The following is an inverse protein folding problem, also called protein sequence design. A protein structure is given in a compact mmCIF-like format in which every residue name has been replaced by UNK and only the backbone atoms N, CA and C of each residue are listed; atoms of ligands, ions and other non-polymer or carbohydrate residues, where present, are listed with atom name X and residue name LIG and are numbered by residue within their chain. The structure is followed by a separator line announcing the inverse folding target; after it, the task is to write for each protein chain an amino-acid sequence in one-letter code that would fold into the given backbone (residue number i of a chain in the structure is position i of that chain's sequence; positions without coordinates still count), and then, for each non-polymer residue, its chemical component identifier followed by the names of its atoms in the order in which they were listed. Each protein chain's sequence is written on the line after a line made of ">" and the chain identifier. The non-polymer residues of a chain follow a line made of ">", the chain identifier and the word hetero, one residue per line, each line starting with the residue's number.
data_IF_503290649522
#
_entry.id   IF_503290649522
#
_cell.length_a   1.000
_cell.length_b   1.000
_cell.length_c   1.000
_cell.angle_alpha   90.00
_cell.angle_beta   90.00
_cell.angle_gamma   90.00
#
_symmetry.space_group_name_H-M   'P 1'
#
loop_
_entity.id
_entity.type
_entity.pdbx_description
1 polymer ?
#
# COMPACT_ATOMS: atom_id res chain seq x y z
N UNK A 1 -31.28 9.77 4.07
CA UNK A 1 -30.60 11.13 4.60
C UNK A 1 -28.54 9.98 4.73
N UNK A 2 -28.28 9.97 3.58
CA UNK A 2 -26.75 9.42 3.37
C UNK A 2 -25.83 9.78 4.09
N UNK A 3 -25.46 9.37 5.28
CA UNK A 3 -24.41 10.28 6.25
C UNK A 3 -23.03 10.25 5.23
N UNK A 4 -22.60 11.42 5.33
CA UNK A 4 -21.45 11.42 4.05
C UNK A 4 -20.19 10.72 5.03
N UNK A 5 -19.51 9.73 4.06
CA UNK A 5 -18.67 9.36 4.67
C UNK A 5 -17.20 9.95 5.46
N UNK A 6 -17.22 11.28 4.31
CA UNK A 6 -15.95 11.99 5.37
C UNK A 6 -16.37 12.62 6.87
N UNK A 7 -17.62 12.33 6.77
CA UNK A 7 -17.92 12.75 8.57
C UNK A 7 -17.58 11.62 8.94
N UNK A 8 -17.59 10.74 8.46
CA UNK A 8 -17.66 9.36 10.14
C UNK A 8 -15.68 9.31 9.86
N UNK A 9 -15.13 9.88 9.49
CA UNK A 9 -13.65 10.09 9.20
C UNK A 9 -12.80 10.39 11.13
N UNK A 10 -11.87 10.00 11.12
CA UNK A 10 -11.05 10.64 12.06
C UNK A 10 -11.06 12.59 12.23
N UNK A 11 -11.28 13.43 13.09
CA UNK A 11 -11.42 14.65 12.61
C UNK A 11 -9.84 14.96 11.95
N UNK A 12 -8.93 14.44 12.78
CA UNK A 12 -7.31 14.28 11.74
C UNK A 12 -7.11 14.83 10.40
N UNK A 13 -7.77 13.13 9.80
CA UNK A 13 -8.10 13.10 8.88
C UNK A 13 -8.77 14.00 7.78
N UNK A 14 -9.92 14.22 8.33
CA UNK A 14 -10.58 15.27 8.08
C UNK A 14 -9.88 16.96 8.12
N UNK A 15 -9.27 17.09 8.64
CA UNK A 15 -8.35 18.60 8.24
C UNK A 15 -7.60 18.20 7.73
N UNK A 16 -6.44 17.37 7.79
CA UNK A 16 -5.74 16.45 6.73
C UNK A 16 -6.09 16.99 5.38
N UNK A 17 -7.53 15.97 4.63
CA UNK A 17 -8.54 16.45 3.61
C UNK A 17 -8.05 18.09 3.19
N UNK A 18 -8.33 18.84 4.22
CA UNK A 18 -9.46 19.94 3.81
C UNK A 18 -7.80 20.66 4.12
N UNK A 19 -6.65 20.91 4.45
CA UNK A 19 -5.50 21.36 4.39
C UNK A 19 -4.77 21.28 3.10
N UNK A 20 -4.97 20.15 2.63
CA UNK A 20 -4.29 19.51 1.22
C UNK A 20 -5.13 20.53 0.12
N UNK A 21 -6.70 20.18 -0.01
CA UNK A 21 -7.35 21.38 -0.82
C UNK A 21 -7.12 22.72 -0.60
N UNK A 22 -7.12 23.01 0.43
CA UNK A 22 -6.86 24.82 0.99
C UNK A 22 -5.40 25.06 0.04
N UNK A 23 -4.27 24.47 0.08
CA UNK A 23 -3.29 24.57 -0.36
C UNK A 23 -3.16 24.11 -1.69
N UNK A 24 -3.59 23.36 -2.24
CA UNK A 24 -3.90 23.24 -4.03
C UNK A 24 -4.11 24.51 -4.05
N UNK A 25 -5.55 25.13 -4.04
CA UNK A 25 -5.94 26.24 -4.27
C UNK A 25 -4.78 27.01 -3.98
N UNK A 26 -4.45 27.66 -3.16
CA UNK A 26 -3.50 29.25 -2.67
C UNK A 26 -2.28 28.91 -3.98
N UNK A 27 -1.95 27.84 -4.50
CA UNK A 27 -1.32 28.13 -5.82
C UNK A 27 -1.71 29.09 -6.96
N UNK A 28 -2.83 28.62 -7.25
CA UNK A 28 -3.58 29.56 -8.65
C UNK A 28 -4.31 30.57 -8.08
N UNK A 29 -3.97 31.23 -7.03
CA UNK A 29 -4.04 32.76 -6.51
C UNK A 29 -2.80 33.76 -6.47
N UNK A 30 -1.55 32.83 -6.26
CA UNK A 30 -0.60 32.97 -6.42
C UNK A 30 0.40 34.16 -7.61
N UNK A 31 -0.57 34.98 -8.03
CA UNK A 31 -0.05 35.49 -9.08
C UNK A 31 -0.93 37.20 -9.28
N UNK A 32 -0.24 38.00 -8.30
CA UNK A 32 0.06 39.22 -8.17
C UNK A 32 -0.76 40.54 -8.07
N UNK A 33 -2.29 40.06 -8.43
CA UNK A 33 -3.16 40.98 -8.62
C UNK A 33 -3.61 41.56 -7.57
N UNK A 34 -3.37 42.28 -6.39
CA UNK A 34 -4.04 42.90 -5.69
C UNK A 34 -5.50 43.68 -5.76
N UNK A 35 -6.29 42.64 -5.46
CA UNK A 35 -7.81 42.71 -5.52
C UNK A 35 -7.89 43.83 -4.15
N UNK A 36 -7.89 45.24 -4.22
CA UNK A 36 -8.53 46.16 -3.35
C UNK A 36 -9.58 45.64 -3.11
N UNK A 37 -10.12 45.64 -1.80
CA UNK A 37 -11.38 45.59 -1.40
C UNK A 37 -12.21 44.92 -1.12
N UNK A 38 -12.19 43.81 -0.58
CA UNK A 38 -13.79 43.23 -0.09
C UNK A 38 -13.62 41.99 0.99
N UNK A 39 -13.81 42.12 2.14
CA UNK A 39 -13.64 41.26 3.19
C UNK A 39 -14.17 40.20 3.39
N UNK A 40 -14.18 39.18 2.49
CA UNK A 40 -14.49 37.97 3.18
C UNK A 40 -13.43 36.93 2.83
N UNK A 41 -12.69 36.62 3.67
CA UNK A 41 -11.31 35.58 3.65
C UNK A 41 -12.53 33.96 3.53
N UNK A 42 -12.97 33.91 2.71
CA UNK A 42 -13.42 32.49 2.10
C UNK A 42 -12.68 31.58 1.57
N UNK A 43 -13.01 30.18 2.53
CA UNK A 43 -12.09 29.62 1.96
C UNK A 43 -12.04 28.96 0.38
N UNK A 44 -11.16 28.79 -0.40
CA UNK A 44 -11.69 27.84 -1.84
C UNK A 44 -12.77 27.06 -1.62
N UNK A 45 -13.62 27.24 -2.47
CA UNK A 45 -14.79 25.94 -2.69
C UNK A 45 -14.31 25.00 -4.11
N UNK A 46 -13.28 25.69 -4.94
CA UNK A 46 -13.25 24.41 -6.15
C UNK A 46 -11.40 24.71 -5.70
N UNK A 47 -11.08 23.30 -6.85
CA UNK A 47 -10.02 23.26 -7.20
C UNK A 47 -9.56 22.88 -8.83
N UNK A 48 -8.33 23.50 -9.16
CA UNK A 48 -8.09 22.88 -10.64
C UNK A 48 -8.36 21.87 -11.14
N UNK A 49 -8.34 20.76 -11.79
CA UNK A 49 -7.92 19.73 -12.01
C UNK A 49 -6.06 19.48 -12.13
N UNK A 50 -5.82 20.50 -12.60
CA UNK A 50 -4.27 20.49 -12.61
C UNK A 50 -3.68 20.66 -11.14
N UNK A 51 -4.30 20.71 -10.15
CA UNK A 51 -3.57 20.69 -8.83
C UNK A 51 -3.67 19.84 -7.81
N UNK A 52 -4.92 18.63 -8.10
CA UNK A 52 -5.84 17.28 -7.48
C UNK A 52 -3.57 16.86 -7.73
N UNK A 53 -3.24 16.45 -8.37
CA UNK A 53 -2.29 15.93 -8.19
C UNK A 53 -1.12 16.29 -7.16
N UNK A 54 -1.01 17.53 -6.46
CA UNK A 54 -0.33 18.36 -5.56
C UNK A 54 -1.03 17.99 -4.64
N UNK A 55 -2.21 17.92 -4.54
CA UNK A 55 -3.11 17.58 -3.31
C UNK A 55 -2.92 16.46 -2.66
N UNK A 56 -3.05 15.59 -3.63
CA UNK A 56 -3.08 14.15 -3.83
C UNK A 56 -1.55 13.39 -2.74
N UNK A 57 -0.03 14.38 -3.37
CA UNK A 57 0.74 14.44 -3.05
C UNK A 57 0.38 14.29 -1.05
N UNK A 58 0.41 15.45 -0.62
CA UNK A 58 0.30 15.72 0.28
C UNK A 58 -0.74 14.94 1.21
N UNK A 59 -1.56 14.06 1.06
CA UNK A 59 -2.40 12.62 1.84
C UNK A 59 -1.48 11.71 1.57
N UNK A 60 -0.11 11.88 0.82
CA UNK A 60 0.51 10.98 0.67
C UNK A 60 -0.10 9.92 -0.13
N UNK A 61 -0.86 9.95 -1.27
CA UNK A 61 -1.59 9.61 -2.39
C UNK A 61 -0.46 9.23 -3.46
N UNK A 62 -0.90 8.33 -4.16
CA UNK A 62 -0.26 8.78 -5.50
C UNK A 62 -0.45 9.36 -6.74
N UNK A 63 0.42 10.53 -6.50
CA UNK A 63 -0.28 11.94 -7.74
C UNK A 63 -0.38 11.09 -9.14
N UNK A 64 -0.15 10.39 -9.51
CA UNK A 64 0.25 9.78 -10.73
C UNK A 64 -0.60 9.03 -11.21
N UNK A 65 -1.77 8.16 -10.15
CA UNK A 65 -2.65 7.31 -10.53
C UNK A 65 -3.52 7.82 -11.62
N UNK A 66 -3.75 7.12 -12.80
CA UNK A 66 -4.67 7.20 -13.54
C UNK A 66 -6.20 6.65 -13.37
N UNK A 67 -6.72 6.13 -12.35
CA UNK A 67 -7.39 5.75 -11.89
C UNK A 67 -7.88 6.71 -11.05
N UNK A 68 -7.40 6.86 -10.17
CA UNK A 68 -7.50 8.31 -8.98
C UNK A 68 -7.93 9.48 -9.90
N UNK A 69 -7.58 9.83 -10.76
CA UNK A 69 -7.47 10.91 -11.63
C UNK A 69 -8.80 11.14 -12.32
N UNK A 70 -9.00 9.72 -12.90
CA UNK A 70 -10.32 9.16 -13.66
C UNK A 70 -11.30 9.67 -12.75
N UNK A 71 -11.60 9.08 -11.46
CA UNK A 71 -12.67 9.72 -10.16
C UNK A 71 -12.94 11.29 -10.70
N UNK A 72 -11.51 11.70 -10.16
CA UNK A 72 -11.94 13.23 -9.83
C UNK A 72 -11.82 14.07 -11.57
N UNK A 73 -11.66 13.74 -12.32
CA UNK A 73 -12.34 14.16 -13.92
C UNK A 73 -13.96 13.80 -13.73
N UNK A 74 -14.51 12.10 -13.29
CA UNK A 74 -15.96 11.92 -13.04
C UNK A 74 -16.72 12.75 -11.98
N UNK A 75 -16.03 13.29 -11.13
CA UNK A 75 -16.15 14.17 -10.16
C UNK A 75 -16.63 15.37 -10.61
N UNK A 76 -15.57 16.61 -11.21
CA UNK A 76 -15.16 17.19 -11.53
C UNK A 76 -16.15 17.62 -13.16
N UNK A 77 -16.74 16.35 -13.61
CA UNK A 77 -18.35 16.44 -14.61
C UNK A 77 -19.60 16.52 -14.06
N UNK A 78 -19.40 16.51 -12.87
CA UNK A 78 -20.64 16.66 -11.99
C UNK A 78 -21.30 15.27 -11.55
N UNK A 79 -20.91 14.48 -10.75
CA UNK A 79 -22.12 13.56 -10.19
C UNK A 79 -23.56 13.76 -9.48
N UNK A 80 -23.47 15.25 -9.16
CA UNK A 80 -24.56 15.94 -8.68
C UNK A 80 -25.23 16.28 -9.68
N UNK A 81 -26.34 15.46 -10.33
CA UNK A 81 -27.42 16.25 -10.74
C UNK A 81 -27.64 16.55 -12.52
N UNK A 82 -28.66 15.97 -13.72
CA UNK A 82 -28.82 16.40 -15.09
C UNK A 82 -29.28 17.38 -15.58
N UNK A 83 -28.45 18.63 -15.03
CA UNK A 83 -29.18 19.72 -15.27
C UNK A 83 -28.55 21.17 -15.52
N UNK A 84 -26.86 20.83 -16.20
CA UNK A 84 -26.53 21.65 -16.89
C UNK A 84 -25.57 21.05 -18.28
N UNK A 85 -26.44 21.55 -19.06
CA UNK A 85 -26.32 20.90 -20.88
C UNK A 85 -25.34 21.92 -21.65
N UNK A 86 -24.09 22.56 -20.06
CA UNK A 86 -23.35 22.70 -20.90
C UNK A 86 -21.97 22.34 -21.11
N UNK A 87 -21.64 21.48 -21.12
CA UNK A 87 -20.20 20.73 -21.12
C UNK A 87 -19.10 21.85 -22.24
N UNK A 88 -18.90 22.21 -21.26
CA UNK A 88 -17.58 23.44 -22.22
C UNK A 88 -16.40 22.08 -22.43
N UNK A 89 -16.29 21.58 -23.38
CA UNK A 89 -15.12 21.10 -23.95
C UNK A 89 -13.76 21.67 -24.14
N UNK A 90 -13.57 22.63 -23.58
CA UNK A 90 -11.90 23.13 -23.09
C UNK A 90 -11.43 22.89 -21.76
N UNK A 91 -12.27 22.04 -20.71
CA UNK A 91 -11.36 21.15 -20.45
C UNK A 91 -10.60 21.68 -18.73
N UNK A 92 -10.95 22.78 -18.50
CA UNK A 92 -10.52 23.35 -17.22
C UNK A 92 -11.82 22.50 -16.10
N UNK A 93 -11.53 20.99 -16.13
CA UNK A 93 -12.13 20.79 -14.98
C UNK A 93 -12.00 21.07 -13.52
N UNK A 94 -13.05 21.66 -12.64
CA UNK A 94 -12.73 21.83 -11.51
C UNK A 94 -13.47 20.66 -10.67
N UNK A 95 -12.70 20.45 -9.25
CA UNK A 95 -13.08 19.28 -8.50
C UNK A 95 -14.15 20.74 -7.30
N UNK A 96 -15.07 20.63 -6.64
CA UNK A 96 -15.75 20.91 -5.57
C UNK A 96 -14.65 20.57 -4.28
N UNK A 97 -14.89 21.56 -3.16
CA UNK A 97 -14.31 20.72 -2.06
C UNK A 97 -15.26 19.40 -1.79
N UNK A 98 -16.43 19.56 -2.04
CA UNK A 98 -17.41 18.06 -1.61
C UNK A 98 -16.98 17.08 -2.24
N UNK A 99 -16.74 16.94 -3.13
CA UNK A 99 -16.45 16.46 -4.23
C UNK A 99 -14.79 15.79 -3.83
N UNK A 100 -14.00 16.97 -3.48
CA UNK A 100 -13.02 16.28 -2.84
C UNK A 100 -12.95 15.24 -1.76
N UNK A 101 -13.46 15.76 -0.26
CA UNK A 101 -14.09 15.33 0.46
C UNK A 101 -14.52 14.23 0.25
N UNK A 102 -15.63 13.29 -0.82
CA UNK A 102 -16.08 12.38 -0.85
C UNK A 102 -15.07 11.23 -1.38
N UNK A 103 -14.23 12.01 -2.31
CA UNK A 103 -13.17 11.09 -3.15
C UNK A 103 -11.98 10.64 -1.92
N UNK A 104 -11.56 11.67 -1.55
CA UNK A 104 -10.52 11.41 -0.46
C UNK A 104 -11.21 10.62 0.69
N UNK A 105 -11.96 10.44 0.96
CA UNK A 105 -12.90 9.78 2.55
C UNK A 105 -12.90 8.80 2.05
N UNK A 106 -13.65 7.85 0.54
CA UNK A 106 -13.03 6.67 0.51
C UNK A 106 -11.53 6.27 0.06
N UNK A 107 -10.71 6.98 -0.57
CA UNK A 107 -9.47 6.39 -0.55
C UNK A 107 -8.58 6.16 0.84
N UNK A 108 -8.68 7.24 1.67
CA UNK A 108 -8.20 6.39 2.82
C UNK A 108 -9.20 5.97 3.61
N UNK A 109 -10.39 5.37 3.50
CA UNK A 109 -11.21 4.54 4.61
C UNK A 109 -10.84 3.31 4.04
N UNK A 110 -10.19 2.74 3.01
CA UNK A 110 -9.53 1.83 2.62
C UNK A 110 -7.84 1.56 2.97
N UNK A 111 -7.61 2.76 3.69
CA UNK A 111 -6.37 2.59 4.06
C UNK A 111 -6.12 2.59 5.86
N UNK A 112 -7.59 2.77 6.35
CA UNK A 112 -7.54 2.75 7.69
C UNK A 112 -7.53 1.29 8.15
N UNK A 113 -8.67 0.20 7.58
CA UNK A 113 -8.73 -0.88 7.82
C UNK A 113 -7.77 -2.01 8.12
N UNK A 114 -6.84 -1.50 7.60
CA UNK A 114 -5.95 -2.88 7.66
C UNK A 114 -4.68 -3.15 8.40
N UNK A 115 -4.73 -1.43 9.43
CA UNK A 115 -4.06 -1.33 10.83
C UNK A 115 -4.32 -1.55 11.35
N UNK A 116 -6.09 -1.78 12.11
CA UNK A 116 -6.52 -1.91 13.20
C UNK A 116 -6.68 -3.18 13.55
N UNK A 117 -5.93 -4.05 13.30
CA UNK A 117 -5.90 -5.56 14.12
C UNK A 117 -4.89 -5.68 15.08
N UNK A 118 -3.85 -4.59 14.92
CA UNK A 118 -3.13 -4.33 16.26
C UNK A 118 -3.64 -3.73 17.54
N UNK A 119 -4.63 -4.20 17.54
CA UNK A 119 -5.28 -4.35 19.44
C UNK A 119 -4.03 -4.06 20.23
N UNK A 120 -3.67 -2.92 20.87
CA UNK A 120 -3.17 -2.59 21.74
C UNK A 120 -3.47 -4.14 23.29
N UNK A 121 -2.41 -4.90 23.20
CA UNK A 121 -2.44 -6.04 24.44
C UNK A 121 -2.08 -5.00 25.76
N UNK A 122 -2.98 -4.26 26.40
CA UNK A 122 -3.08 -3.93 27.55
C UNK A 122 -2.48 -5.26 28.08
N UNK A 123 -1.22 -4.65 28.84
CA UNK A 123 -0.21 -5.55 29.59
C UNK A 123 -0.63 -5.45 30.54
N UNK A 124 -1.41 -5.71 30.97
CA UNK A 124 -1.92 -6.02 32.54
C UNK A 124 -0.55 -6.68 33.47
N UNK A 125 -0.22 -6.24 33.41
CA UNK A 125 1.67 -5.89 34.45
C UNK A 125 0.93 -6.28 36.07
N UNK A 126 0.08 -7.46 36.09
CA UNK A 126 0.12 -7.72 37.43
C UNK A 126 0.98 -9.09 38.15
N UNK A 127 2.27 -8.06 38.30
CA UNK A 127 3.38 -8.91 39.24
C UNK A 127 2.49 -9.85 40.28
N UNK A 128 2.76 -11.18 40.52
CA UNK A 128 2.47 -12.26 41.56
C UNK A 128 3.90 -13.02 41.17
N UNK A 129 4.22 -12.79 42.59
CA UNK A 129 5.30 -13.40 42.59
C UNK A 129 5.64 -15.09 43.03
N UNK A 130 6.26 -15.78 42.57
CA UNK A 130 7.01 -16.80 42.88
C UNK A 130 6.06 -18.38 42.06
N UNK A 131 7.36 -18.59 41.42
CA UNK A 131 7.21 -20.25 41.84
C UNK A 131 8.78 -20.85 41.01
N UNK A 132 9.40 -21.07 41.64
CA UNK A 132 10.33 -22.15 41.68
C UNK A 132 10.32 -23.32 40.93
N UNK A 133 10.84 -24.10 40.46
CA UNK A 133 10.79 -25.44 39.92
C UNK A 133 11.50 -25.93 38.55
N UNK A 134 12.42 -26.81 38.34
CA UNK A 134 12.90 -27.37 38.10
C UNK A 134 13.01 -27.69 36.32
N UNK A 135 14.14 -27.81 35.76
CA UNK A 135 15.09 -28.88 34.91
C UNK A 135 14.27 -30.09 34.81
N UNK A 136 13.73 -30.08 33.60
CA UNK A 136 13.78 -31.20 32.60
C UNK A 136 14.44 -31.30 31.50
N UNK A 137 15.63 -32.32 31.32
CA UNK A 137 16.75 -32.45 30.53
C UNK A 137 15.92 -33.42 29.78
N UNK A 138 15.34 -33.71 28.67
CA UNK A 138 14.81 -34.51 27.95
C UNK A 138 15.83 -34.86 26.94
N UNK A 139 16.80 -36.08 27.23
CA UNK A 139 17.50 -36.81 26.19
C UNK A 139 16.47 -37.87 25.56
N UNK A 140 16.48 -37.42 24.11
CA UNK A 140 15.65 -38.21 23.28
C UNK A 140 16.44 -38.37 21.62
N UNK A 141 17.35 -38.72 21.51
CA UNK A 141 17.57 -40.14 21.46
C UNK A 141 16.35 -40.97 20.36
N UNK A 142 16.84 -41.17 18.86
CA UNK A 142 16.51 -41.95 17.91
C UNK A 142 15.07 -41.89 17.56
N UNK A 143 15.12 -42.43 16.00
CA UNK A 143 14.76 -43.09 15.29
C UNK A 143 14.46 -43.15 13.72
N UNK A 144 15.93 -43.82 13.12
CA UNK A 144 15.90 -43.80 11.64
C UNK A 144 14.10 -44.08 11.30
N UNK A 145 14.15 -43.20 10.27
CA UNK A 145 12.85 -43.40 9.22
C UNK A 145 13.18 -43.94 7.97
N UNK A 146 14.03 -44.58 6.97
CA UNK A 146 14.04 -44.53 5.86
C UNK A 146 12.82 -44.71 4.80
N UNK A 147 11.92 -44.11 4.26
CA UNK A 147 11.09 -44.25 4.01
C UNK A 147 11.29 -44.18 1.97
N UNK A 148 11.35 -45.95 1.53
CA UNK A 148 11.83 -46.24 0.28
C UNK A 148 10.80 -45.86 -0.58
N UNK A 149 10.49 -44.71 -1.52
CA UNK A 149 9.92 -44.34 -2.54
C UNK A 149 9.95 -45.53 -3.92
N UNK A 150 8.82 -46.15 -3.76
CA UNK A 150 8.94 -46.66 -4.71
C UNK A 150 8.08 -46.39 -6.04
N UNK A 151 8.66 -45.67 -7.36
CA UNK A 151 7.62 -44.71 -8.11
C UNK A 151 7.51 -46.22 -9.01
N UNK A 152 6.01 -46.55 -8.86
CA UNK A 152 5.61 -47.85 -10.10
C UNK A 152 5.11 -47.05 -11.41
N UNK A 153 4.80 -47.62 -12.30
CA UNK A 153 4.34 -47.34 -13.52
C UNK A 153 2.82 -47.68 -14.17
N UNK A 154 2.54 -46.32 -13.60
CA UNK A 154 0.95 -46.30 -14.23
C UNK A 154 1.08 -45.92 -15.43
N UNK A 155 0.53 -47.46 -16.31
CA UNK A 155 -0.35 -47.87 -17.68
C UNK A 155 -1.35 -46.85 -17.89
N UNK A 156 -1.43 -46.13 -19.08
CA UNK A 156 -2.71 -45.72 -19.95
C UNK A 156 -3.70 -46.43 -20.06
N UNK A 157 -4.90 -45.71 -19.69
CA UNK A 157 -5.86 -46.57 -20.72
C UNK A 157 -6.69 -45.41 -20.96
N UNK A 158 -7.08 -45.58 -21.66
CA UNK A 158 -7.88 -44.72 -22.84
C UNK A 158 -9.31 -44.69 -23.10
N UNK A 159 -10.16 -43.52 -23.53
CA UNK A 159 -11.41 -43.23 -24.08
C UNK A 159 -12.44 -43.12 -23.36
N UNK A 160 -13.14 -41.77 -23.27
CA UNK A 160 -14.70 -41.69 -24.32
C UNK A 160 -14.69 -40.21 -24.74
N UNK A 161 -15.03 -39.79 -25.75
CA UNK A 161 -15.42 -38.98 -26.59
C UNK A 161 -16.95 -38.61 -26.44
N UNK A 162 -17.29 -37.07 -26.24
CA UNK A 162 -18.15 -36.54 -26.66
C UNK A 162 -18.30 -35.13 -27.13
N UNK A 163 -18.80 -35.09 -28.35
CA UNK A 163 -19.41 -33.61 -29.10
C UNK A 163 -19.82 -32.85 -28.02
N UNK A 164 -19.35 -31.75 -28.35
CA UNK A 164 -20.67 -30.47 -27.73
C UNK A 164 -20.18 -29.05 -27.31
N UNK A 165 -20.08 -27.85 -28.03
CA UNK A 165 -20.21 -26.24 -28.15
C UNK A 165 -19.04 -26.09 -27.86
N UNK A 166 -18.64 -25.06 -29.52
CA UNK A 166 -17.94 -24.10 -29.34
C UNK A 166 -18.66 -23.03 -28.10
N UNK A 167 -17.80 -22.70 -27.28
CA UNK A 167 -18.23 -21.84 -26.31
C UNK A 167 -16.88 -20.33 -26.49
N UNK A 168 -17.03 -19.64 -26.73
CA UNK A 168 -16.43 -18.64 -26.95
C UNK A 168 -15.25 -18.56 -26.15
N UNK A 169 -14.09 -18.02 -26.31
CA UNK A 169 -12.75 -17.88 -26.06
C UNK A 169 -12.77 -17.12 -25.32
N UNK A 170 -13.03 -16.96 -23.74
CA UNK A 170 -12.59 -16.16 -22.97
C UNK A 170 -11.14 -17.03 -22.06
N UNK A 171 -10.47 -16.06 -23.01
CA UNK A 171 -9.42 -16.45 -21.89
C UNK A 171 -9.01 -16.07 -20.26
N UNK A 172 -8.59 -17.02 -19.53
CA UNK A 172 -8.09 -16.69 -18.30
C UNK A 172 -7.21 -15.54 -18.30
N UNK A 173 -7.25 -14.11 -17.75
CA UNK A 173 -6.52 -13.15 -17.53
C UNK A 173 -5.60 -13.57 -16.71
N UNK A 174 -4.12 -14.14 -17.26
CA UNK A 174 -3.11 -14.54 -16.32
C UNK A 174 -3.01 -13.09 -15.57
N UNK A 175 -2.69 -12.64 -14.35
CA UNK A 175 -2.12 -11.71 -13.64
C UNK A 175 -0.66 -11.67 -14.34
N UNK A 176 -1.16 -10.42 -15.55
CA UNK A 176 0.60 -9.84 -15.87
C UNK A 176 0.94 -9.43 -14.62
N UNK A 177 2.19 -9.54 -14.60
CA UNK A 177 2.51 -8.69 -13.17
C UNK A 177 2.82 -6.83 -14.38
N UNK A 178 1.93 -6.41 -13.57
CA UNK A 178 1.52 -4.99 -13.79
C UNK A 178 3.18 -4.42 -14.30
N UNK A 179 3.93 -4.05 -15.53
CA UNK A 179 4.28 -3.50 -15.44
C UNK A 179 4.26 -1.76 -14.72
N UNK A 180 5.14 -2.48 -13.65
CA UNK A 180 4.97 -1.12 -12.61
C UNK A 180 5.95 0.09 -13.29
N UNK A 181 5.61 0.96 -13.96
CA UNK A 181 5.75 2.15 -14.45
C UNK A 181 6.21 2.47 -13.46
N UNK A 182 8.03 2.66 -12.69
CA UNK A 182 8.75 3.08 -11.63
C UNK A 182 7.76 4.50 -11.30
N UNK A 183 6.58 4.09 -10.05
CA UNK A 183 6.04 5.47 -9.33
C UNK A 183 7.25 5.32 -8.51
N UNK A 184 8.27 7.28 -8.26
CA UNK A 184 8.70 7.46 -7.57
C UNK A 184 8.02 7.72 -6.29
N UNK A 185 8.64 6.86 -5.54
CA UNK A 185 7.99 6.86 -3.83
C UNK A 185 8.13 8.05 -3.28
N UNK A 186 6.82 8.78 -2.64
CA UNK A 186 6.65 10.47 -2.07
C UNK A 186 8.13 10.46 -1.32
N UNK A 187 8.40 11.59 -0.67
CA UNK A 187 9.33 11.83 0.00
C UNK A 187 9.49 11.03 1.57
N UNK A 188 7.78 11.10 1.78
CA UNK A 188 7.46 10.55 2.78
C UNK A 188 7.61 9.42 3.40
N UNK A 189 7.10 7.93 2.14
CA UNK A 189 7.44 6.86 1.91
C UNK A 189 9.05 6.63 1.56
N UNK A 190 9.63 7.67 1.11
CA UNK A 190 10.90 7.10 0.94
C UNK A 190 12.00 7.16 2.22
N UNK A 191 11.86 8.09 3.06
CA UNK A 191 11.72 8.19 4.65
C UNK A 191 11.59 6.99 5.73
N UNK A 192 9.86 6.54 5.74
CA UNK A 192 9.61 5.62 6.08
C UNK A 192 10.48 4.07 5.93
N UNK A 193 10.64 3.94 4.36
CA UNK A 193 11.08 2.71 3.36
C UNK A 193 12.86 3.07 3.84
N UNK A 194 13.18 4.01 4.47
CA UNK A 194 14.66 4.19 4.89
C UNK A 194 14.72 4.00 5.86
N UNK A 195 13.68 4.44 6.87
CA UNK A 195 13.84 3.61 8.64
C UNK A 195 13.41 2.27 8.66
N UNK A 196 12.60 1.62 7.78
CA UNK A 196 12.10 0.43 8.37
C UNK A 196 13.12 -0.69 7.56
N UNK A 197 13.79 -0.15 6.45
CA UNK A 197 15.22 -1.04 5.91
C UNK A 197 16.43 -1.08 6.50
N UNK A 198 16.62 0.23 7.57
CA UNK A 198 17.78 0.50 8.26
C UNK A 198 17.44 -0.61 9.60
N UNK A 199 16.21 -1.36 10.17
CA UNK A 199 16.26 -2.66 11.15
C UNK A 199 16.78 -3.25 10.43
N UNK A 200 16.71 -3.84 9.39
CA UNK A 200 17.75 -4.93 8.73
C UNK A 200 19.40 -5.03 8.71
N UNK A 201 19.78 -3.46 9.77
CA UNK A 201 21.31 -3.67 9.23
C UNK A 201 21.24 -2.70 10.89
N UNK A 202 21.29 -2.81 11.57
CA UNK A 202 21.78 -2.42 13.29
C UNK A 202 23.19 -2.03 13.30
N UNK A 203 24.14 -3.02 13.03
CA UNK A 203 25.59 -2.83 12.61
C UNK A 203 25.95 -1.42 11.77
N UNK A 204 25.02 -1.29 10.47
CA UNK A 204 25.58 -0.39 9.33
C UNK A 204 25.37 0.56 9.84
N UNK A 205 26.31 1.88 9.06
CA UNK A 205 25.98 3.44 9.33
C UNK A 205 24.83 3.75 8.60
N UNK A 206 24.66 5.06 8.72
CA UNK A 206 22.86 5.47 7.87
C UNK A 206 23.50 6.05 6.57
N UNK A 207 24.37 5.93 6.34
CA UNK A 207 24.72 7.12 4.95
C UNK A 207 25.43 5.50 4.32
N UNK A 208 25.60 4.33 4.88
CA UNK A 208 25.84 3.53 3.70
C UNK A 208 24.25 2.11 3.85
N UNK A 209 23.75 2.27 4.34
CA UNK A 209 22.09 1.78 4.47
C UNK A 209 21.85 2.04 2.87
N UNK A 210 21.75 2.61 2.48
CA UNK A 210 20.66 2.90 0.51
C UNK A 210 21.95 1.71 0.15
N UNK A 211 23.07 1.60 -0.15
CA UNK A 211 24.05 0.66 -0.27
C UNK A 211 23.50 -1.04 0.08
N UNK A 212 23.45 -1.31 1.35
CA UNK A 212 23.12 -2.75 1.42
C UNK A 212 21.77 -2.92 1.00
N UNK A 213 22.27 -4.32 0.88
CA UNK A 213 20.85 -5.20 0.18
C UNK A 213 20.49 -6.37 1.68
N UNK A 214 19.16 -6.90 1.55
CA UNK A 214 18.94 -7.28 2.21
C UNK A 214 19.06 -9.18 1.71
N UNK A 215 19.78 -10.08 2.43
CA UNK A 215 19.63 -11.28 2.11
C UNK A 215 19.15 -12.71 3.05
N UNK A 216 19.51 -13.64 2.26
CA UNK A 216 19.05 -14.62 3.40
C UNK A 216 19.13 -14.58 4.95
N UNK A 217 20.43 -14.32 4.99
CA UNK A 217 21.28 -14.51 6.52
C UNK A 217 20.23 -12.81 7.48
N UNK A 218 19.73 -11.88 6.65
CA UNK A 218 19.08 -11.05 7.41
C UNK A 218 18.11 -11.04 8.05
N UNK A 219 17.02 -11.99 6.84
CA UNK A 219 15.99 -12.93 7.19
C UNK A 219 15.85 -13.34 8.65
N UNK A 220 16.99 -14.24 8.06
CA UNK A 220 17.20 -15.23 9.18
C UNK A 220 17.56 -14.67 10.59
N UNK A 221 17.96 -14.06 10.87
CA UNK A 221 18.40 -13.27 11.95
C UNK A 221 16.83 -12.46 12.67
N UNK A 222 16.35 -11.91 11.54
CA UNK A 222 15.34 -11.12 12.13
C UNK A 222 14.21 -11.84 12.84
N UNK A 223 13.95 -13.15 11.94
CA UNK A 223 13.03 -14.22 12.49
C UNK A 223 13.44 -14.73 13.53
N UNK A 224 14.99 -15.32 13.68
CA UNK A 224 15.19 -15.54 14.89
C UNK A 224 14.90 -14.90 16.01
N UNK A 225 14.99 -13.56 15.57
CA UNK A 225 14.59 -11.86 17.06
C UNK A 225 13.00 -11.89 17.47
N UNK A 226 12.56 -12.25 16.18
CA UNK A 226 11.14 -12.49 16.67
C UNK A 226 10.58 -13.81 16.81
N UNK A 227 11.51 -14.97 17.29
CA UNK A 227 10.87 -16.36 17.51
C UNK A 227 10.28 -16.71 16.23
N UNK A 228 10.20 -16.48 15.40
CA UNK A 228 9.67 -17.49 13.92
C UNK A 228 10.45 -18.18 13.99
N UNK A 229 9.76 -19.64 12.83
CA UNK A 229 10.45 -20.29 12.32
C UNK A 229 9.93 -20.26 10.62
N UNK A 230 11.19 -19.41 10.09
CA UNK A 230 10.68 -19.68 8.33
C UNK A 230 12.25 -20.62 8.20
N UNK A 231 11.32 -21.47 7.41
CA UNK A 231 12.34 -21.95 6.46
C UNK A 231 13.04 -21.81 5.33
N UNK A 232 14.53 -22.08 5.45
CA UNK A 232 15.16 -21.69 4.05
C UNK A 232 14.24 -21.68 2.57
N UNK A 233 13.89 -22.42 1.99
CA UNK A 233 13.37 -22.04 0.85
C UNK A 233 12.31 -21.12 0.96
N UNK A 234 11.57 -20.97 2.13
CA UNK A 234 10.62 -19.89 2.26
C UNK A 234 11.14 -18.70 1.92
N UNK A 235 12.18 -18.21 2.87
CA UNK A 235 13.25 -17.07 2.62
C UNK A 235 13.74 -16.87 1.25
N UNK A 236 13.96 -18.16 0.59
CA UNK A 236 14.55 -17.70 -0.70
C UNK A 236 13.13 -17.54 -1.34
N UNK A 237 12.54 -17.83 -1.59
CA UNK A 237 10.59 -17.31 -2.29
C UNK A 237 10.15 -15.85 -1.70
N UNK A 238 10.49 -16.06 -0.81
CA UNK A 238 10.26 -14.57 -0.40
C UNK A 238 10.91 -13.66 -1.17
N UNK A 239 12.17 -13.71 -1.15
CA UNK A 239 13.45 -12.48 -1.73
C UNK A 239 13.23 -12.84 -3.20
N UNK A 240 12.98 -14.08 -3.71
CA UNK A 240 12.21 -14.25 -5.62
C UNK A 240 11.53 -13.49 -5.68
N UNK A 241 10.21 -13.51 -5.03
CA UNK A 241 8.96 -13.14 -5.16
C UNK A 241 9.12 -11.38 -5.42
N UNK A 242 9.94 -10.58 -4.82
CA UNK A 242 9.96 -9.07 -4.66
C UNK A 242 11.99 -8.47 -5.47
N UNK A 243 12.86 -9.64 -5.51
CA UNK A 243 13.95 -8.99 -5.83
C UNK A 243 14.00 -8.84 -7.53
N UNK A 244 14.27 -7.91 -8.05
CA UNK A 244 15.09 -7.63 -9.09
C UNK A 244 16.15 -8.06 -9.51
N UNK A 245 16.87 -8.06 -8.25
CA UNK A 245 18.50 -8.64 -8.23
C UNK A 245 18.28 -9.85 -8.68
N UNK A 246 19.49 -10.20 -9.61
CA UNK A 246 19.49 -12.02 -10.40
C UNK A 246 20.55 -12.90 -8.95
N UNK A 247 20.71 -11.92 -7.80
CA UNK A 247 21.79 -12.64 -6.79
C UNK A 247 20.69 -12.81 -5.88
N UNK A 248 19.38 -12.65 -6.10
CA UNK A 248 18.40 -13.53 -4.85
C UNK A 248 18.28 -12.15 -3.74
N UNK A 249 18.71 -10.84 -3.98
CA UNK A 249 18.61 -10.08 -2.61
C UNK A 249 17.60 -8.94 -3.23
N UNK A 250 17.47 -8.21 -1.53
CA UNK A 250 16.27 -6.84 -2.15
C UNK A 250 17.48 -5.68 -1.77
N UNK A 251 17.02 -5.23 -2.45
CA UNK A 251 17.50 -3.75 -2.30
C UNK A 251 16.72 -2.59 -1.85
N UNK A 252 17.09 -1.16 -1.59
CA UNK A 252 16.35 -0.56 -1.31
C UNK A 252 14.80 0.34 -1.89
N UNK A 253 15.26 0.30 -3.09
CA UNK A 253 14.17 0.29 -4.40
C UNK A 253 13.03 -1.07 -4.48
N UNK A 254 13.61 -2.14 -4.48
CA UNK A 254 12.74 -3.28 -4.04
C UNK A 254 12.03 -3.50 -3.04
N UNK A 255 12.76 -2.97 -2.02
CA UNK A 255 11.59 -2.96 -0.65
C UNK A 255 11.19 -1.92 -0.27
N UNK A 256 11.43 -0.54 -0.85
CA UNK A 256 10.24 0.54 -1.15
C UNK A 256 9.04 0.25 -1.97
N UNK A 257 9.05 -0.72 -3.23
CA UNK A 257 7.84 -1.08 -3.55
C UNK A 257 6.99 -2.32 -2.93
N UNK A 258 8.00 -3.32 -1.80
CA UNK A 258 6.91 -3.90 -0.95
C UNK A 258 6.72 -2.90 -0.06
N UNK A 259 6.90 -2.57 0.79
CA UNK A 259 6.52 -1.08 1.78
C UNK A 259 5.32 -0.48 0.98
N UNK A 260 5.17 -0.21 -0.22
CA UNK A 260 4.13 0.34 -0.93
C UNK A 260 3.23 -0.71 -1.67
N UNK A 261 3.66 -1.77 -2.01
CA UNK A 261 2.66 -2.69 -2.25
C UNK A 261 2.20 -2.83 -0.79
N UNK A 262 2.79 -3.43 0.06
CA UNK A 262 1.96 -3.79 1.21
C UNK A 262 1.37 -2.64 2.32
N UNK A 263 1.19 -1.69 1.54
CA UNK A 263 0.70 -0.11 1.90
C UNK A 263 1.56 0.22 3.74
N UNK A 264 2.52 -0.21 3.66
CA UNK A 264 3.47 -0.02 4.90
C UNK A 264 4.04 1.12 5.00
N UNK A 265 3.78 1.85 3.57
CA UNK A 265 5.12 3.35 3.85
C UNK A 265 4.23 4.42 3.40
#
# INVERSE_FOLDING_TARGET
>A
MAANVFDALPVQVQRRIDRAFVSAGEKAVGSGFIRDEGLDGGTPTQISMADVPSALQKLDLPPDDDQVLAVFRNAASGWSAPSSDHVDPTGGGWVSRDDWRAVCAVLLEQHTEDDSDAAPMQQESDMDAGSDDQYFRSEGDDEDSDDEYIEGPSTSTARRRTRGRTAAKSSPASPSPASSSKSKLTKRQQEATLEAFALFFPEVAPEDIPKQKIMIKDIQRVAKLLAEKIKADEMVEMLDAFSTSPDKSVGLEDFGRIMVAARLA
#
